data_IF_899170086497
#
_entry.id   IF_899170086497
#
_cell.length_a   1.000
_cell.length_b   1.000
_cell.length_c   1.000
_cell.angle_alpha   90.00
_cell.angle_beta   90.00
_cell.angle_gamma   90.00
#
_symmetry.space_group_name_H-M   'P 1'
#
loop_
_entity.id
_entity.type
_entity.pdbx_description
1 polymer ?
#
# COMPACT_ATOMS: atom_id res chain seq x y z
N UNK A 1 -42.02 12.85 41.33
CA UNK A 1 -40.97 12.71 39.75
C UNK A 1 -39.95 13.20 39.57
N UNK A 2 -39.31 13.04 40.64
CA UNK A 2 -37.70 13.53 40.66
C UNK A 2 -36.67 12.42 40.80
N UNK A 3 -37.43 11.08 40.89
CA UNK A 3 -37.06 9.84 40.97
C UNK A 3 -36.55 9.49 39.18
N UNK A 4 -37.12 9.53 38.84
CA UNK A 4 -37.04 9.36 37.40
C UNK A 4 -35.40 9.92 36.15
N UNK A 5 -35.89 11.35 36.97
CA UNK A 5 -34.94 12.03 36.23
C UNK A 5 -33.24 12.18 36.48
N UNK A 6 -33.11 11.76 37.66
CA UNK A 6 -31.88 11.14 38.26
C UNK A 6 -31.51 9.88 37.91
N UNK A 7 -32.05 8.63 36.99
CA UNK A 7 -32.07 7.77 36.29
C UNK A 7 -31.43 8.08 35.31
N UNK A 8 -31.93 9.14 34.42
CA UNK A 8 -31.84 8.96 33.09
C UNK A 8 -30.61 9.95 32.79
N UNK A 9 -30.02 10.79 33.61
CA UNK A 9 -29.00 11.96 33.83
C UNK A 9 -27.94 11.20 34.34
N UNK A 10 -27.78 9.81 34.90
CA UNK A 10 -26.78 9.15 35.10
C UNK A 10 -26.81 8.22 34.24
N UNK A 11 -27.63 7.83 33.46
CA UNK A 11 -27.37 6.53 32.14
C UNK A 11 -26.59 7.66 31.01
N UNK A 12 -27.12 9.36 30.68
CA UNK A 12 -26.74 9.53 29.87
C UNK A 12 -24.96 10.09 30.15
N UNK A 13 -24.72 10.43 31.63
CA UNK A 13 -23.35 10.70 31.77
C UNK A 13 -22.91 9.29 31.70
N UNK A 14 -23.19 7.97 31.83
CA UNK A 14 -22.23 6.89 32.02
C UNK A 14 -21.70 6.42 30.32
N UNK A 15 -23.09 7.05 29.63
CA UNK A 15 -22.71 6.90 27.99
C UNK A 15 -21.71 7.95 27.65
N UNK A 16 -22.06 9.29 28.19
CA UNK A 16 -20.80 10.30 27.74
C UNK A 16 -19.64 9.72 28.10
N UNK A 17 -19.47 9.38 29.68
CA UNK A 17 -18.01 9.26 29.52
C UNK A 17 -17.68 8.03 28.93
N UNK A 18 -18.07 6.94 28.89
CA UNK A 18 -17.76 6.07 28.12
C UNK A 18 -17.01 6.24 26.19
N UNK A 19 -17.18 7.50 25.57
CA UNK A 19 -17.45 8.06 24.84
C UNK A 19 -15.71 8.56 25.13
N UNK A 20 -15.23 9.36 26.10
CA UNK A 20 -14.10 10.43 26.24
C UNK A 20 -12.91 9.45 26.92
N UNK A 21 -12.84 8.35 27.73
CA UNK A 21 -12.10 7.45 27.56
C UNK A 21 -11.46 6.25 26.45
N UNK A 22 -12.31 6.07 25.70
CA UNK A 22 -11.93 5.23 24.55
C UNK A 22 -12.14 5.97 23.33
N UNK A 23 -10.70 6.50 23.48
CA UNK A 23 -10.09 7.01 21.82
C UNK A 23 -10.40 5.78 21.24
N UNK A 24 -11.04 5.63 19.97
CA UNK A 24 -11.11 4.90 19.20
C UNK A 24 -9.38 4.74 18.68
N UNK A 25 -8.88 3.61 19.40
CA UNK A 25 -7.68 2.84 18.78
C UNK A 25 -8.04 2.59 17.58
N UNK A 26 -8.38 3.15 16.53
CA UNK A 26 -8.47 2.33 15.37
C UNK A 26 -7.89 1.14 15.01
N UNK A 27 -8.73 -0.04 15.04
CA UNK A 27 -7.77 -1.42 14.71
C UNK A 27 -7.03 -1.24 13.61
N UNK A 28 -5.69 -1.33 13.30
CA UNK A 28 -4.71 -1.04 12.16
C UNK A 28 -5.34 -2.06 11.42
N UNK A 29 -6.05 -2.01 10.11
CA UNK A 29 -5.75 -2.81 8.91
C UNK A 29 -4.94 -3.80 8.69
N UNK A 30 -4.79 -4.54 8.78
CA UNK A 30 -3.18 -5.49 8.95
C UNK A 30 -3.03 -5.25 7.15
N UNK A 31 -4.16 -5.16 6.04
CA UNK A 31 -3.43 -4.82 4.92
C UNK A 31 -3.27 -3.35 4.56
N UNK A 32 -3.15 -2.21 5.31
CA UNK A 32 -3.13 -0.98 5.43
C UNK A 32 -1.64 -0.98 5.91
N UNK A 33 -1.08 -1.87 7.09
CA UNK A 33 0.37 -2.24 7.36
C UNK A 33 1.37 -2.50 6.38
N UNK A 34 1.09 -3.51 5.57
CA UNK A 34 1.40 -4.62 4.47
C UNK A 34 1.56 -3.37 3.54
N UNK A 35 0.58 -2.69 3.16
CA UNK A 35 0.79 -1.44 1.73
C UNK A 35 1.84 -0.37 2.49
N UNK A 36 1.91 -0.31 3.49
CA UNK A 36 2.82 0.74 4.17
C UNK A 36 4.27 0.54 4.47
N UNK A 37 4.73 -0.84 4.48
CA UNK A 37 5.71 -2.11 4.79
C UNK A 37 5.96 -2.01 3.22
N UNK A 38 5.60 -2.54 2.57
CA UNK A 38 5.89 -2.40 0.78
C UNK A 38 6.47 -1.22 0.02
N UNK A 39 5.97 -0.10 0.80
CA UNK A 39 6.19 1.40 0.51
C UNK A 39 7.83 1.36 0.67
N UNK A 40 8.25 1.22 2.47
CA UNK A 40 9.03 1.72 2.98
C UNK A 40 10.17 0.88 2.25
N UNK A 41 9.83 -0.79 1.99
CA UNK A 41 10.19 -1.90 1.19
C UNK A 41 11.16 -1.74 0.09
N UNK A 42 10.52 -1.02 -0.63
CA UNK A 42 10.83 -0.32 -1.70
C UNK A 42 11.36 0.64 -2.01
N UNK A 43 11.39 1.65 -1.08
CA UNK A 43 12.27 2.85 -1.01
C UNK A 43 13.80 2.30 0.01
N UNK A 44 13.61 0.77 0.20
CA UNK A 44 14.93 0.41 1.24
C UNK A 44 15.41 0.57 2.76
N UNK A 45 14.48 0.90 2.93
CA UNK A 45 14.35 1.49 4.35
C UNK A 45 13.75 -0.45 4.86
N UNK A 46 14.83 -1.31 4.60
CA UNK A 46 14.13 -2.71 5.47
C UNK A 46 13.91 -2.89 6.48
N UNK A 47 14.45 -1.75 7.54
CA UNK A 47 14.33 -2.66 9.07
C UNK A 47 13.01 -2.22 9.82
N UNK A 48 12.54 -1.07 9.34
CA UNK A 48 11.44 -0.23 9.24
C UNK A 48 10.25 -1.10 8.30
N UNK A 49 10.46 -1.32 7.63
CA UNK A 49 9.72 -2.20 6.21
C UNK A 49 9.28 -2.73 7.22
N UNK A 50 10.42 -4.29 7.51
CA UNK A 50 9.91 -5.04 8.44
C UNK A 50 8.83 -4.56 9.83
N UNK A 51 8.93 -3.34 10.84
CA UNK A 51 8.52 -3.56 11.76
C UNK A 51 6.59 -3.63 11.39
N UNK A 52 6.45 -2.99 10.28
CA UNK A 52 5.18 -3.05 9.79
C UNK A 52 4.13 -4.08 8.96
N UNK A 53 5.27 -5.43 8.34
CA UNK A 53 5.01 -6.66 8.44
C UNK A 53 4.71 -7.53 9.66
N UNK A 54 5.65 -7.20 10.88
CA UNK A 54 5.92 -7.60 12.14
C UNK A 54 4.29 -7.52 12.93
N UNK A 55 3.78 -5.97 12.58
CA UNK A 55 2.32 -5.39 12.72
C UNK A 55 1.49 -6.40 12.35
N UNK A 56 1.53 -6.19 10.92
CA UNK A 56 0.72 -7.23 10.37
C UNK A 56 0.61 -8.67 10.52
N UNK A 57 1.23 -9.43 10.80
CA UNK A 57 1.68 -10.92 11.10
C UNK A 57 1.20 -11.06 12.80
N UNK A 58 1.67 -10.14 13.61
CA UNK A 58 0.83 -10.10 14.47
C UNK A 58 -0.78 -9.77 14.84
N UNK A 59 -0.86 -9.53 14.05
CA UNK A 59 -2.68 -9.39 13.95
C UNK A 59 -2.93 -10.36 12.72
N UNK A 60 -2.45 -11.55 12.72
CA UNK A 60 -3.25 -12.97 11.86
C UNK A 60 -3.00 -12.86 10.79
N UNK A 61 -2.16 -11.60 9.82
CA UNK A 61 -2.40 -11.50 8.49
C UNK A 61 -1.35 -12.62 7.92
N UNK A 62 -1.88 -13.42 6.92
CA UNK A 62 -1.07 -14.33 6.35
C UNK A 62 -0.36 -13.96 5.65
N UNK A 63 -0.42 -12.66 4.75
CA UNK A 63 0.46 -11.83 4.07
C UNK A 63 1.52 -11.39 4.63
N UNK A 64 1.49 -10.46 5.80
CA UNK A 64 1.97 -10.38 6.74
C UNK A 64 2.76 -10.68 6.87
N UNK A 65 2.84 -12.45 7.55
CA UNK A 65 3.55 -13.36 8.08
C UNK A 65 4.48 -14.21 6.90
N UNK A 66 3.69 -13.90 5.48
CA UNK A 66 4.69 -14.73 4.53
C UNK A 66 5.89 -13.93 4.31
N UNK A 67 5.42 -12.41 3.86
CA UNK A 67 6.39 -11.51 3.88
C UNK A 67 7.78 -11.43 4.73
N UNK A 68 7.14 -11.91 6.28
CA UNK A 68 8.42 -11.61 6.99
C UNK A 68 9.14 -13.17 6.91
N UNK A 69 8.75 -14.22 6.64
CA UNK A 69 9.75 -15.12 6.14
C UNK A 69 10.14 -15.10 4.78
N UNK A 70 9.88 -14.75 4.19
CA UNK A 70 10.65 -14.90 2.86
C UNK A 70 11.37 -13.68 2.43
N UNK A 71 11.21 -12.47 2.86
CA UNK A 71 11.89 -10.91 2.93
C UNK A 71 12.91 -11.11 4.01
N UNK A 72 12.99 -12.08 4.96
CA UNK A 72 14.36 -11.48 6.28
C UNK A 72 14.68 -13.07 7.25
N UNK A 73 15.59 -12.88 7.22
CA UNK A 73 16.29 -13.68 7.94
C UNK A 73 17.32 -13.24 8.88
N UNK A 74 17.36 -13.61 10.17
CA UNK A 74 17.84 -13.34 11.36
C UNK A 74 18.07 -11.80 11.39
N UNK A 75 16.82 -11.27 11.31
CA UNK A 75 16.96 -9.61 11.52
C UNK A 75 16.62 -8.82 10.30
N UNK A 76 17.80 -9.65 9.07
CA UNK A 76 18.16 -8.74 7.96
C UNK A 76 17.03 -9.08 6.84
N UNK A 77 17.03 -8.19 5.55
CA UNK A 77 16.62 -8.27 4.34
C UNK A 77 17.25 -9.21 3.79
N UNK A 78 16.24 -9.90 2.79
CA UNK A 78 16.96 -10.62 1.65
C UNK A 78 16.11 -10.41 0.43
N UNK A 79 17.00 -10.25 -0.40
CA UNK A 79 16.42 -10.52 -1.83
C UNK A 79 16.72 -11.25 -2.21
N UNK A 80 15.33 -11.97 -2.49
CA UNK A 80 14.82 -13.48 -3.00
C UNK A 80 13.96 -13.12 -3.80
N UNK A 81 14.07 -13.88 -4.95
CA UNK A 81 12.41 -14.06 -6.05
C UNK A 81 11.11 -14.40 -4.95
N UNK A 82 11.34 -15.44 -3.89
CA UNK A 82 10.44 -15.44 -3.24
C UNK A 82 9.77 -14.16 -2.28
N UNK A 83 10.37 -13.22 -1.89
CA UNK A 83 10.45 -12.24 -1.17
C UNK A 83 9.69 -11.28 -1.95
N UNK A 84 10.29 -11.06 -3.51
CA UNK A 84 9.28 -10.68 -4.49
C UNK A 84 7.96 -10.68 -4.49
N UNK A 85 7.57 -12.46 -5.24
CA UNK A 85 6.63 -12.90 -5.05
C UNK A 85 5.57 -12.84 -4.17
N UNK A 86 5.95 -12.92 -2.75
CA UNK A 86 5.09 -12.30 -1.78
C UNK A 86 4.72 -11.11 -1.61
N UNK A 87 5.50 -10.35 -1.64
CA UNK A 87 5.20 -9.11 -1.96
C UNK A 87 4.46 -8.31 -2.64
N UNK A 88 4.21 -8.70 -3.77
CA UNK A 88 3.65 -8.59 -5.07
C UNK A 88 2.05 -9.10 -5.03
N UNK A 89 2.30 -10.73 -4.66
CA UNK A 89 0.98 -11.03 -3.85
C UNK A 89 0.17 -10.29 -3.48
N UNK A 90 0.90 -10.16 -2.16
CA UNK A 90 0.42 -9.22 -1.16
C UNK A 90 -0.26 -7.61 -1.17
N UNK A 91 0.34 -7.67 -1.94
CA UNK A 91 -0.12 -5.73 -2.57
C UNK A 91 -1.56 -6.07 -3.52
N UNK A 92 -2.12 -6.67 -4.11
CA UNK A 92 -3.29 -7.41 -4.55
C UNK A 92 -3.88 -7.27 -3.61
N UNK A 93 -4.08 -7.08 -2.22
CA UNK A 93 -4.95 -7.44 -2.00
C UNK A 93 -5.38 -6.26 -0.74
N UNK A 94 -4.39 -5.59 -1.01
CA UNK A 94 -4.25 -3.96 -0.33
C UNK A 94 -5.67 -3.28 -0.49
N UNK A 95 -6.08 -2.61 0.30
CA UNK A 95 -7.05 -1.18 -0.17
C UNK A 95 -6.83 -0.85 -1.29
N UNK A 96 -5.43 -0.24 -1.56
CA UNK A 96 -5.09 0.25 -2.79
C UNK A 96 -5.36 0.06 -3.83
N UNK A 97 -5.10 -1.46 -3.90
CA UNK A 97 -4.72 -2.49 -5.42
C UNK A 97 -6.59 -2.57 -5.25
N UNK A 98 -7.10 -2.71 -4.54
CA UNK A 98 -9.12 -3.06 -4.59
C UNK A 98 -9.67 -1.46 -5.04
N UNK A 99 -9.29 -0.46 -5.03
CA UNK A 99 -9.81 1.13 -5.18
C UNK A 99 -9.48 0.89 -6.25
N UNK A 100 -8.26 0.75 -6.46
CA UNK A 100 -7.55 0.91 -8.04
C UNK A 100 -8.54 -0.03 -8.96
N UNK A 101 -8.26 -1.50 -8.54
CA UNK A 101 -9.50 -2.52 -9.57
C UNK A 101 -11.04 -1.46 -9.52
N UNK A 102 -11.60 -0.60 -8.49
CA UNK A 102 -13.00 0.14 -8.43
C UNK A 102 -12.89 1.24 -8.88
N UNK A 103 -11.71 1.57 -10.11
CA UNK A 103 -11.44 2.68 -10.53
C UNK A 103 -11.17 3.75 -10.04
N UNK A 104 -10.51 3.88 -8.64
CA UNK A 104 -10.19 5.27 -8.21
C UNK A 104 -8.63 5.15 -8.89
N UNK A 105 -9.16 7.11 -9.54
CA UNK A 105 -7.73 7.06 -9.46
C UNK A 105 -6.72 6.95 -9.76
N UNK A 106 -6.11 7.64 -8.32
CA UNK A 106 -5.42 7.95 -7.22
C UNK A 106 -4.76 7.09 -7.05
N UNK A 107 -5.45 5.96 -6.31
CA UNK A 107 -4.60 4.61 -5.64
C UNK A 107 -4.10 3.70 -6.88
N UNK A 108 -5.09 4.56 -8.48
CA UNK A 108 -3.87 3.69 -9.74
C UNK A 108 -2.60 4.32 -9.71
N UNK A 109 -2.80 5.66 -9.65
CA UNK A 109 -1.32 6.02 -9.65
C UNK A 109 -0.48 5.91 -8.91
N UNK A 110 -0.79 5.43 -6.80
CA UNK A 110 -0.08 4.89 -6.27
C UNK A 110 0.34 3.86 -6.30
N UNK A 111 -0.44 3.04 -6.77
CA UNK A 111 -0.05 1.44 -7.53
C UNK A 111 1.10 1.22 -8.64
N UNK A 112 0.91 2.74 -9.20
CA UNK A 112 1.94 2.80 -11.04
C UNK A 112 3.17 3.10 -10.07
N UNK A 113 3.20 3.99 -9.02
CA UNK A 113 4.29 4.39 -8.44
C UNK A 113 5.21 3.33 -7.75
N UNK A 114 4.75 2.55 -6.93
CA UNK A 114 4.89 1.07 -6.32
C UNK A 114 5.98 0.07 -7.40
N UNK A 115 5.20 -0.02 -8.41
CA UNK A 115 5.82 -0.82 -9.29
C UNK A 115 6.94 -0.10 -10.44
N UNK A 116 6.68 1.26 -10.19
CA UNK A 116 7.79 2.22 -10.66
C UNK A 116 9.35 2.10 -9.79
N UNK A 117 9.38 2.44 -8.44
CA UNK A 117 9.81 1.97 -7.72
C UNK A 117 10.76 0.80 -7.67
N UNK A 118 10.22 -0.69 -7.75
CA UNK A 118 10.03 -1.43 -7.98
C UNK A 118 11.02 -2.23 -9.24
N UNK A 119 10.79 -0.90 -9.83
CA UNK A 119 11.47 -1.03 -11.50
C UNK A 119 10.88 -2.39 -12.45
N UNK A 120 9.40 -2.17 -12.07
CA UNK A 120 8.87 -3.12 -12.79
C UNK A 120 7.90 -2.36 -13.95
N UNK A 121 8.65 -1.55 -14.71
CA UNK A 121 8.23 -0.46 -15.62
C UNK A 121 6.91 -0.96 -16.02
N UNK A 122 7.20 -1.99 -16.85
CA UNK A 122 5.29 -2.46 -17.45
C UNK A 122 4.42 -2.26 -16.95
N UNK A 123 4.55 -2.93 -15.57
CA UNK A 123 2.55 -2.38 -14.59
C UNK A 123 3.25 -1.38 -14.50
N UNK A 124 3.89 -0.37 -14.33
CA UNK A 124 4.16 0.94 -13.78
C UNK A 124 3.07 1.71 -14.72
N UNK A 125 3.92 1.53 -16.12
CA UNK A 125 3.18 2.01 -17.13
C UNK A 125 1.53 1.50 -17.50
N UNK A 126 1.54 0.52 -16.75
CA UNK A 126 -0.21 0.00 -17.09
C UNK A 126 -1.01 0.74 -16.19
N UNK A 127 -0.80 0.64 -14.64
CA UNK A 127 -1.26 1.42 -13.93
C UNK A 127 -1.31 2.94 -13.99
N UNK A 128 -0.37 3.78 -14.72
CA UNK A 128 -0.35 5.14 -14.85
C UNK A 128 -1.02 5.60 -15.84
N UNK A 129 -1.21 4.38 -16.92
CA UNK A 129 -1.93 4.67 -18.20
C UNK A 129 -3.89 4.58 -17.44
N UNK A 130 -3.75 3.23 -16.54
CA UNK A 130 -5.12 3.47 -16.05
C UNK A 130 -5.50 4.91 -15.43
N UNK A 131 -4.78 4.85 -14.20
CA UNK A 131 -5.25 6.25 -13.63
C UNK A 131 -5.04 7.48 -14.80
N UNK A 132 -4.71 7.92 -15.67
CA UNK A 132 -4.61 8.81 -17.01
C UNK A 132 -6.39 8.33 -17.11
N UNK A 133 -6.31 7.54 -17.93
CA UNK A 133 -7.95 6.61 -18.11
C UNK A 133 -9.34 7.28 -17.36
N UNK A 134 -8.60 7.59 -16.30
CA UNK A 134 -9.48 7.96 -14.88
C UNK A 134 -9.58 9.17 -15.11
N UNK A 135 -8.97 10.09 -15.69
CA UNK A 135 -8.92 11.61 -15.66
C UNK A 135 -7.96 11.99 -14.55
N UNK A 136 -6.64 11.24 -14.07
CA UNK A 136 -6.18 11.63 -13.05
C UNK A 136 -5.12 12.30 -14.32
N UNK A 137 -4.44 13.79 -14.17
CA UNK A 137 -3.50 14.58 -14.50
C UNK A 137 -2.21 13.79 -14.51
N UNK A 138 -1.57 13.99 -13.31
CA UNK A 138 -0.46 13.22 -12.96
C UNK A 138 -0.22 11.99 -13.39
N UNK A 139 -1.07 11.18 -13.51
CA UNK A 139 -1.05 9.58 -14.63
C UNK A 139 -0.54 9.65 -15.95
N UNK A 140 -1.66 10.57 -16.16
CA UNK A 140 -1.20 11.33 -17.95
C UNK A 140 -0.28 11.89 -17.77
N UNK A 141 0.65 12.38 -17.46
CA UNK A 141 2.05 12.95 -16.99
C UNK A 141 2.93 12.21 -17.32
N UNK A 142 2.90 11.09 -16.35
CA UNK A 142 3.88 10.09 -15.92
C UNK A 142 3.76 8.82 -16.73
N UNK A 143 2.68 8.56 -17.77
CA UNK A 143 2.54 7.46 -18.45
C UNK A 143 2.87 8.29 -19.91
N UNK A 144 2.96 9.50 -20.31
CA UNK A 144 3.21 9.98 -21.19
C UNK A 144 5.11 10.34 -21.08
N UNK A 145 5.44 10.58 -20.28
CA UNK A 145 7.08 10.58 -20.03
C UNK A 145 7.40 8.82 -20.13
N UNK A 146 7.07 8.16 -19.49
CA UNK A 146 7.79 6.50 -19.70
C UNK A 146 7.46 6.09 -21.49
N UNK A 147 6.49 6.44 -22.12
CA UNK A 147 6.19 6.18 -23.66
C UNK A 147 7.27 6.93 -24.15
N UNK A 148 7.85 8.15 -24.10
CA UNK A 148 8.53 9.10 -24.43
C UNK A 148 10.36 8.22 -24.33
N UNK A 149 10.63 8.25 -22.90
CA UNK A 149 12.00 7.40 -22.83
C UNK A 149 11.67 5.63 -23.36
N UNK A 150 10.52 4.99 -23.24
CA UNK A 150 10.93 3.72 -24.25
C UNK A 150 11.42 4.20 -25.22
N UNK A 151 10.69 5.36 -26.08
CA UNK A 151 11.00 5.40 -27.23
C UNK A 151 12.38 6.23 -28.10
N UNK A 152 12.75 6.93 -27.00
CA UNK A 152 14.30 7.44 -26.99
C UNK A 152 14.98 6.02 -26.67
N UNK A 153 14.59 4.94 -26.14
CA UNK A 153 15.42 4.32 -25.82
C UNK A 153 15.85 3.07 -27.03
N UNK A 154 14.52 2.76 -27.60
CA UNK A 154 14.50 1.85 -28.76
C UNK A 154 15.02 2.92 -29.95
N UNK A 155 14.94 3.62 -30.20
CA UNK A 155 15.82 4.78 -31.22
C UNK A 155 17.54 4.38 -31.13
N UNK A 156 17.81 4.28 -29.65
CA UNK A 156 19.48 4.25 -29.46
C UNK A 156 20.12 3.20 -29.57
N UNK A 157 19.10 2.10 -29.10
CA UNK A 157 19.19 0.71 -29.33
C UNK A 157 19.03 0.12 -30.78
N UNK A 158 18.42 1.05 -31.80
CA UNK A 158 18.72 0.75 -33.39
C UNK A 158 20.17 1.35 -34.13
N UNK A 159 20.34 2.63 -33.23
CA UNK A 159 21.70 3.49 -33.89
C UNK A 159 22.49 2.34 -33.03
N UNK A 160 22.76 1.76 -32.29
CA UNK A 160 24.02 1.51 -31.77
C UNK A 160 24.07 -0.35 -32.31
N UNK A 161 23.24 -0.72 -33.39
CA UNK A 161 22.90 -1.43 -34.22
C UNK A 161 23.31 -1.50 -35.79
N UNK A 162 23.65 -0.11 -35.88
CA UNK A 162 24.19 0.40 -37.44
C UNK A 162 25.25 0.96 -37.42
#
# INVERSE_FOLDING_TARGET
MLGSVKKAVFRVLCLGALCLCGGLMAEQDPKELIFSGITIYTDKDFTRAKEYFEKACKLHDADGCTILREAYSNGEAIASENARESIEKALEHTATAKACKSNDAEKCKDLAEFYFNANDLKNALEYYSKSCKLNNVEGCMLSATFYNDMIKGLKKDKKDLE
#
